data_IF_775971927662
#
_entry.id   IF_775971927662
#
_cell.length_a   1.000
_cell.length_b   1.000
_cell.length_c   1.000
_cell.angle_alpha   90.00
_cell.angle_beta   90.00
_cell.angle_gamma   90.00
#
_symmetry.space_group_name_H-M   'P 1'
#
loop_
_entity.id
_entity.type
_entity.pdbx_description
1 polymer ?
#
# COMPACT_ATOMS: atom_id res chain seq x y z
N UNK A 1 6.44 11.27 10.20
CA UNK A 1 6.37 10.69 9.42
C UNK A 1 5.68 8.99 9.32
N UNK A 2 5.28 8.43 8.93
CA UNK A 2 4.26 7.03 9.17
C UNK A 2 5.10 5.93 8.92
N UNK A 3 6.18 5.33 9.52
CA UNK A 3 7.22 4.28 9.15
C UNK A 3 6.45 3.46 7.96
N UNK A 4 5.36 2.76 8.56
CA UNK A 4 4.91 1.54 7.84
C UNK A 4 4.65 1.80 6.41
N UNK A 5 3.70 2.89 6.27
CA UNK A 5 3.62 3.08 5.07
C UNK A 5 4.91 3.18 4.01
N UNK A 6 6.27 3.41 4.58
CA UNK A 6 7.71 3.45 4.00
C UNK A 6 8.18 2.29 3.99
N UNK A 7 8.07 1.35 4.40
CA UNK A 7 8.48 0.06 4.18
C UNK A 7 7.24 -1.21 4.88
N UNK A 8 7.43 -2.53 4.58
CA UNK A 8 6.71 -3.74 5.26
C UNK A 8 6.97 -3.84 6.71
N UNK A 9 5.69 -4.46 7.27
CA UNK A 9 6.20 -4.68 8.71
C UNK A 9 7.27 -5.85 8.43
N UNK A 10 8.15 -6.15 9.31
CA UNK A 10 8.78 -6.95 9.53
C UNK A 10 8.44 -8.27 10.36
N UNK A 11 8.40 -9.31 9.54
CA UNK A 11 8.64 -10.70 9.87
C UNK A 11 8.80 -10.95 10.99
N UNK A 12 8.57 -11.05 12.05
CA UNK A 12 8.96 -11.59 12.87
C UNK A 12 9.54 -12.82 13.12
N UNK A 13 10.97 -13.07 13.55
CA UNK A 13 12.21 -14.01 14.06
C UNK A 13 11.20 -15.02 14.20
N UNK A 14 11.08 -16.52 13.72
CA UNK A 14 10.94 -17.84 14.57
C UNK A 14 12.06 -18.13 15.50
N UNK A 15 11.29 -17.97 16.84
CA UNK A 15 12.67 -18.58 17.77
C UNK A 15 12.51 -19.72 17.94
N UNK A 16 13.94 -20.30 17.58
CA UNK A 16 14.36 -21.98 17.49
C UNK A 16 13.34 -22.81 18.95
N UNK A 17 13.24 -23.83 19.08
CA UNK A 17 12.23 -24.48 19.93
C UNK A 17 13.40 -24.18 21.50
N UNK A 18 12.40 -23.83 22.43
CA UNK A 18 12.97 -23.84 23.86
C UNK A 18 13.06 -22.39 23.77
N UNK A 19 12.80 -21.24 22.58
CA UNK A 19 13.61 -19.97 23.12
C UNK A 19 12.30 -19.04 22.99
N UNK A 20 12.36 -17.82 23.50
CA UNK A 20 11.09 -16.67 23.35
C UNK A 20 12.25 -15.54 23.02
N UNK A 21 11.22 -14.56 21.84
CA UNK A 21 11.65 -13.95 21.32
C UNK A 21 11.98 -12.39 22.41
N UNK A 22 13.12 -11.88 21.97
CA UNK A 22 13.42 -10.69 22.83
C UNK A 22 12.66 -9.71 23.24
N UNK A 23 12.37 -8.98 24.61
CA UNK A 23 11.35 -7.52 24.80
C UNK A 23 11.18 -7.09 23.16
N UNK A 24 12.35 -6.39 23.31
CA UNK A 24 12.63 -5.01 22.60
C UNK A 24 11.78 -5.40 21.12
N UNK A 25 12.38 -6.61 20.78
CA UNK A 25 11.40 -7.10 19.46
C UNK A 25 9.99 -7.00 19.05
N UNK A 26 9.75 -7.73 20.88
CA UNK A 26 7.77 -7.21 21.06
C UNK A 26 7.82 -5.83 21.22
N UNK A 27 7.88 -5.30 22.16
CA UNK A 27 7.98 -3.85 21.87
C UNK A 27 8.13 -2.98 21.35
N UNK A 28 8.41 -3.40 19.96
CA UNK A 28 9.03 -2.87 18.66
C UNK A 28 7.72 -2.91 17.76
N UNK A 29 7.03 -4.68 17.60
CA UNK A 29 6.43 -4.78 16.95
C UNK A 29 5.08 -4.83 17.02
N UNK A 30 4.63 -4.86 18.46
CA UNK A 30 3.01 -4.70 18.92
C UNK A 30 2.74 -3.28 18.26
N UNK A 31 3.48 -2.51 18.73
CA UNK A 31 2.54 -0.64 18.31
C UNK A 31 3.06 -0.95 17.07
N UNK A 32 3.82 -1.82 16.02
CA UNK A 32 3.94 -1.06 14.92
C UNK A 32 2.26 -1.87 14.18
N UNK A 33 2.47 -3.16 14.31
CA UNK A 33 1.11 -3.63 13.71
C UNK A 33 0.07 -3.11 14.25
N UNK A 34 -0.48 -2.60 15.14
CA UNK A 34 -1.49 -1.79 15.73
C UNK A 34 -1.70 -0.71 14.48
N UNK A 35 -0.14 -0.02 14.61
CA UNK A 35 -0.33 1.23 13.97
C UNK A 35 -1.20 1.05 12.27
N UNK A 36 -0.43 0.31 11.80
CA UNK A 36 -0.63 -0.30 10.98
C UNK A 36 -2.57 -0.42 10.39
N UNK A 37 -2.56 -1.72 11.35
CA UNK A 37 -3.91 -2.01 10.90
C UNK A 37 -4.89 -0.53 11.18
N UNK A 38 -4.68 0.45 11.91
CA UNK A 38 -5.59 1.56 12.26
C UNK A 38 -5.82 1.95 11.01
N UNK A 39 -4.64 2.13 10.56
CA UNK A 39 -4.28 3.22 8.64
C UNK A 39 -5.04 2.38 7.77
N UNK A 40 -4.79 0.67 7.98
CA UNK A 40 -5.57 -0.62 7.43
C UNK A 40 -6.87 0.10 6.84
N UNK A 41 -7.73 -0.04 8.07
CA UNK A 41 -8.54 0.10 8.44
C UNK A 41 -9.40 1.71 7.54
N UNK A 42 -8.56 2.91 7.97
CA UNK A 42 -8.84 4.17 7.52
C UNK A 42 -9.02 4.18 6.01
N UNK A 43 -7.50 3.66 5.25
CA UNK A 43 -7.84 3.21 3.97
C UNK A 43 -8.68 2.68 3.18
N UNK A 44 -9.13 1.56 3.80
CA UNK A 44 -10.43 1.38 3.22
C UNK A 44 -11.72 1.97 3.54
N UNK A 45 -11.82 2.57 4.66
CA UNK A 45 -13.18 3.24 4.53
C UNK A 45 -12.94 4.58 3.84
N UNK A 46 -12.28 5.02 3.20
CA UNK A 46 -12.03 6.32 2.35
C UNK A 46 -12.03 6.14 1.06
N UNK A 47 -11.55 4.97 0.53
CA UNK A 47 -11.35 4.16 -0.73
C UNK A 47 -12.53 4.02 -1.83
N UNK A 48 -12.55 3.99 -2.95
CA UNK A 48 -13.81 3.69 -3.92
C UNK A 48 -13.81 2.56 -3.82
N UNK A 49 -14.99 2.05 -3.40
CA UNK A 49 -15.94 0.37 -3.55
C UNK A 49 -14.99 -0.63 -4.31
N UNK A 50 -15.21 -0.20 -5.38
CA UNK A 50 -14.86 -0.74 -6.73
C UNK A 50 -13.01 -1.37 -6.26
N UNK A 51 -12.12 0.04 -5.84
CA UNK A 51 -10.93 -0.47 -5.95
C UNK A 51 -10.61 -1.31 -4.33
N UNK A 52 -11.68 -0.42 -3.22
CA UNK A 52 -11.61 -1.34 -2.09
C UNK A 52 -11.75 -3.06 -2.35
N UNK A 53 -12.77 -3.17 -2.97
CA UNK A 53 -12.38 -4.68 -3.26
C UNK A 53 -11.23 -5.68 -3.63
N UNK A 54 -10.84 -4.62 -4.05
CA UNK A 54 -9.75 -5.30 -5.10
C UNK A 54 -8.36 -5.63 -4.07
N UNK A 55 -8.44 -4.52 -2.94
CA UNK A 55 -7.29 -3.95 -1.96
C UNK A 55 -7.50 -4.88 -0.32
N UNK A 56 -8.77 -4.92 -0.32
CA UNK A 56 -9.30 -5.54 1.26
C UNK A 56 -8.14 -6.31 1.75
N UNK A 57 -7.87 -7.48 1.20
CA UNK A 57 -7.06 -8.49 1.57
C UNK A 57 -5.57 -7.90 1.70
N UNK A 58 -5.26 -7.04 1.53
CA UNK A 58 -3.94 -6.61 1.58
C UNK A 58 -3.89 -5.28 2.78
N UNK A 59 -2.86 -5.83 3.67
CA UNK A 59 -2.29 -4.37 4.74
C UNK A 59 -1.82 -3.16 3.89
N UNK A 60 -1.90 -1.72 5.00
CA UNK A 60 -1.52 -0.53 4.27
C UNK A 60 -0.07 0.04 3.17
N UNK A 61 0.96 -1.09 3.44
CA UNK A 61 1.87 -0.41 2.74
C UNK A 61 1.33 -1.35 1.48
N UNK A 62 1.12 -2.82 1.49
CA UNK A 62 0.99 -3.19 -0.13
C UNK A 62 -0.38 -2.41 -0.69
N UNK A 63 -1.27 -2.41 -0.19
CA UNK A 63 -3.00 -1.04 -0.51
C UNK A 63 -1.84 0.35 -0.88
N UNK A 64 -0.98 0.77 -0.18
CA UNK A 64 -0.49 1.95 -0.91
C UNK A 64 0.73 1.96 -1.74
N UNK A 65 1.36 0.91 -1.95
CA UNK A 65 2.01 0.56 -3.04
C UNK A 65 1.26 0.08 -4.49
N UNK A 66 -0.13 -0.89 -4.62
CA UNK A 66 -0.84 -1.31 -5.13
C UNK A 66 -1.41 0.33 -5.96
N UNK A 67 -2.07 0.98 -5.20
CA UNK A 67 -2.18 2.33 -5.71
C UNK A 67 -1.79 3.22 -5.90
N UNK A 68 -0.31 3.09 -5.88
CA UNK A 68 0.84 4.18 -6.38
C UNK A 68 0.99 3.59 -7.94
N UNK A 69 1.24 2.23 -7.87
CA UNK A 69 1.59 1.54 -9.12
C UNK A 69 0.28 1.97 -10.10
N UNK A 70 -1.75 1.83 -9.70
CA UNK A 70 -2.49 1.83 -10.22
C UNK A 70 -2.48 3.09 -11.20
N UNK A 71 -2.41 4.85 -10.00
CA UNK A 71 -2.32 5.74 -10.34
C UNK A 71 -1.11 6.37 -11.48
N UNK A 72 -0.26 5.51 -11.43
CA UNK A 72 1.48 6.07 -12.61
C UNK A 72 0.77 5.11 -13.48
N UNK A 73 0.37 4.21 -13.55
CA UNK A 73 -0.34 3.46 -14.94
C UNK A 73 -1.43 4.03 -15.54
N UNK A 74 -2.40 4.99 -14.80
CA UNK A 74 -3.84 5.49 -15.33
C UNK A 74 -3.02 6.66 -15.67
N UNK A 75 -2.09 7.57 -15.57
CA UNK A 75 -1.35 8.77 -15.93
C UNK A 75 -1.01 8.35 -17.10
N UNK A 76 0.12 7.40 -17.36
CA UNK A 76 0.67 6.97 -18.66
C UNK A 76 -0.45 6.64 -19.32
N UNK A 77 -1.21 6.06 -19.13
CA UNK A 77 -2.82 5.87 -20.12
C UNK A 77 -2.98 7.22 -20.64
N UNK A 78 -3.65 7.82 -19.82
CA UNK A 78 -4.12 9.36 -19.80
C UNK A 78 -3.65 10.30 -20.64
N UNK A 79 -1.76 10.43 -20.86
CA UNK A 79 -1.18 11.44 -21.04
C UNK A 79 -0.70 10.98 -22.48
N UNK A 80 -0.93 9.10 -23.29
CA UNK A 80 -0.80 8.88 -24.13
C UNK A 80 -2.61 8.86 -24.90
N UNK A 81 -3.27 9.16 -24.24
CA UNK A 81 -4.33 9.15 -25.18
C UNK A 81 -4.62 10.85 -25.27
N UNK A 82 -4.42 11.58 -25.10
CA UNK A 82 -4.29 13.04 -25.04
C UNK A 82 -3.00 13.92 -26.24
N UNK A 83 -1.78 12.63 -26.24
CA UNK A 83 -1.08 12.68 -27.49
C UNK A 83 -1.82 12.60 -28.39
N UNK A 84 -2.32 11.25 -28.31
CA UNK A 84 -3.17 10.64 -29.81
C UNK A 84 -4.16 12.06 -30.38
N UNK A 85 -5.30 12.56 -29.24
CA UNK A 85 -6.28 13.45 -29.43
C UNK A 85 -5.17 14.73 -30.49
N UNK A 86 -4.45 15.14 -29.19
CA UNK A 86 -3.52 16.12 -29.92
C UNK A 86 -3.16 15.98 -31.61
N UNK A 87 -2.44 14.41 -31.80
CA UNK A 87 -2.28 14.61 -32.81
C UNK A 87 -3.13 14.54 -34.45
N UNK A 88 -4.35 13.64 -33.40
CA UNK A 88 -5.39 13.72 -34.36
C UNK A 88 -5.68 14.94 -35.21
N UNK A 89 -6.20 15.98 -33.76
CA UNK A 89 -6.56 17.33 -33.72
C UNK A 89 -5.68 18.02 -34.91
N UNK A 90 -4.68 17.76 -34.69
CA UNK A 90 -3.41 18.75 -36.20
C UNK A 90 -2.93 18.43 -37.29
N UNK A 91 -3.79 17.12 -37.90
CA UNK A 91 -4.16 16.27 -38.88
C UNK A 91 -5.55 16.36 -39.54
N UNK A 92 -6.68 17.49 -38.74
CA UNK A 92 -7.93 17.56 -39.67
C UNK A 92 -7.69 19.38 -39.98
#
# INVERSE_FOLDING_TARGET
KLPFLEQPIPALPVPAEGQVLPPDVLNTHIPWNKASKEIDGLMLMTMDPDIQKNLEHLGAYNMLKELKTLYAQQADQELLQTVREFHAWKHE
#
